data_IF_868561777582
#
_entry.id   IF_868561777582
#
_cell.length_a   1.000
_cell.length_b   1.000
_cell.length_c   1.000
_cell.angle_alpha   90.00
_cell.angle_beta   90.00
_cell.angle_gamma   90.00
#
_symmetry.space_group_name_H-M   'P 1'
#
loop_
_entity.id
_entity.type
_entity.pdbx_description
1 polymer ?
#
# COMPACT_ATOMS: atom_id res chain seq x y z
N UNK A 1 -13.93 8.93 14.30
CA UNK A 1 -13.73 8.16 15.25
C UNK A 1 -12.60 7.14 14.73
N UNK A 2 -11.01 7.41 14.91
CA UNK A 2 -10.25 6.50 14.54
C UNK A 2 -10.66 5.36 15.40
N UNK A 3 -10.93 3.93 14.36
CA UNK A 3 -10.85 2.87 15.11
C UNK A 3 -9.15 2.12 15.33
N UNK A 4 -9.04 1.63 16.54
CA UNK A 4 -7.89 1.03 16.61
C UNK A 4 -7.77 -0.51 15.53
N UNK A 5 -6.57 -0.20 15.14
CA UNK A 5 -6.21 -1.59 14.15
C UNK A 5 -5.45 -2.66 15.16
N UNK A 6 -4.92 -2.21 16.41
CA UNK A 6 -4.11 -3.01 17.17
C UNK A 6 -4.77 -4.20 17.76
N UNK A 7 -5.98 -4.85 17.72
CA UNK A 7 -6.33 -5.72 18.04
C UNK A 7 -6.62 -6.68 17.06
N UNK A 8 -6.31 -6.27 15.79
CA UNK A 8 -5.74 -6.97 14.03
C UNK A 8 -4.72 -7.61 14.47
N UNK A 9 -3.50 -6.69 14.91
CA UNK A 9 -2.63 -7.25 14.67
C UNK A 9 -2.28 -8.03 15.56
N UNK A 10 -2.40 -7.67 17.25
CA UNK A 10 -2.27 -8.61 18.64
C UNK A 10 -3.13 -10.01 18.38
N UNK A 11 -4.22 -10.34 17.36
CA UNK A 11 -4.66 -11.32 16.61
C UNK A 11 -3.55 -12.51 15.91
N UNK A 12 -3.01 -11.26 14.63
CA UNK A 12 -1.97 -11.96 13.93
C UNK A 12 -0.39 -12.38 14.94
N UNK A 13 0.02 -11.52 15.88
CA UNK A 13 0.98 -12.28 16.71
C UNK A 13 0.45 -13.17 17.47
N UNK A 14 -0.93 -13.85 17.85
CA UNK A 14 -0.96 -14.78 18.73
C UNK A 14 -2.62 -15.59 18.18
N UNK A 15 -2.13 -16.07 17.02
CA UNK A 15 -2.45 -16.83 16.08
C UNK A 15 -3.46 -18.27 16.85
N UNK A 16 -3.06 -18.77 18.06
CA UNK A 16 -3.59 -19.99 18.47
C UNK A 16 -4.34 -18.91 20.11
N UNK A 17 -4.64 -17.67 19.58
CA UNK A 17 -5.88 -17.43 20.88
C UNK A 17 -7.28 -17.27 20.22
N UNK A 18 -8.38 -17.21 20.59
CA UNK A 18 -9.75 -16.73 19.71
C UNK A 18 -9.52 -15.13 19.27
N UNK A 19 -9.79 -16.03 17.95
CA UNK A 19 -9.68 -14.00 17.77
C UNK A 19 -10.90 -13.35 17.61
N UNK A 20 -10.77 -11.94 18.13
CA UNK A 20 -11.65 -11.18 18.72
C UNK A 20 -12.97 -10.78 17.54
N UNK A 21 -13.82 -10.68 18.02
CA UNK A 21 -14.92 -10.27 16.66
C UNK A 21 -14.63 -8.68 16.39
N UNK A 22 -13.77 -8.35 16.76
CA UNK A 22 -13.92 -6.98 15.95
C UNK A 22 -12.68 -6.82 14.97
N UNK A 23 -11.66 -8.01 14.79
CA UNK A 23 -10.86 -8.18 13.45
C UNK A 23 -11.64 -8.91 12.49
N UNK A 24 -12.74 -9.75 12.67
CA UNK A 24 -13.47 -10.54 11.53
C UNK A 24 -14.22 -9.09 11.09
N UNK A 25 -14.51 -7.98 11.40
CA UNK A 25 -15.01 -6.96 10.57
C UNK A 25 -13.70 -6.14 10.46
N UNK A 26 -13.06 -5.90 10.83
CA UNK A 26 -11.44 -5.02 9.93
C UNK A 26 -11.26 -5.91 9.21
N UNK A 27 -10.74 -7.43 8.45
CA UNK A 27 -10.72 -8.39 7.55
C UNK A 27 -11.60 -7.96 7.02
N UNK A 28 -13.06 -7.71 6.52
CA UNK A 28 -14.16 -7.87 5.83
C UNK A 28 -13.75 -6.39 5.31
N UNK A 29 -13.38 -4.81 5.40
CA UNK A 29 -13.41 -3.60 5.30
C UNK A 29 -12.08 -3.53 4.27
N UNK A 30 -11.06 -3.74 5.06
CA UNK A 30 -9.76 -3.76 4.33
C UNK A 30 -8.82 -4.79 3.94
N UNK A 31 -7.76 -4.24 3.11
CA UNK A 31 -7.09 -5.62 2.20
C UNK A 31 -5.94 -5.77 3.59
N UNK A 32 -5.84 -6.72 3.82
CA UNK A 32 -4.18 -6.87 4.66
C UNK A 32 -3.33 -7.91 3.94
N UNK A 33 -2.36 -7.38 3.52
CA UNK A 33 -1.33 -7.88 2.50
C UNK A 33 -0.03 -8.05 3.77
N UNK A 34 0.42 -9.30 3.44
CA UNK A 34 1.85 -9.42 4.35
C UNK A 34 3.17 -9.96 3.35
N UNK A 35 4.14 -8.99 3.75
CA UNK A 35 5.47 -9.42 2.87
C UNK A 35 6.24 -9.69 3.58
N UNK A 36 7.32 -10.63 2.88
CA UNK A 36 8.35 -10.92 3.79
C UNK A 36 9.43 -10.18 3.32
N UNK A 37 10.83 -9.53 4.33
CA UNK A 37 11.45 -8.30 3.89
C UNK A 37 13.04 -9.08 4.19
N UNK A 38 13.14 -9.06 3.45
CA UNK A 38 15.10 -9.47 3.50
C UNK A 38 15.73 -8.13 3.22
N UNK A 39 16.43 -7.84 3.78
CA UNK A 39 17.43 -6.85 4.14
C UNK A 39 17.06 -5.35 4.37
N UNK A 40 16.12 -5.32 6.29
CA UNK A 40 15.38 -3.85 6.40
C UNK A 40 17.12 -2.72 5.74
N UNK A 41 17.44 -1.93 5.37
CA UNK A 41 18.71 -1.18 4.94
C UNK A 41 18.20 0.01 6.16
N UNK A 42 19.03 0.62 6.71
CA UNK A 42 19.02 1.60 7.41
C UNK A 42 18.10 2.98 7.23
N UNK A 43 17.37 2.84 6.57
CA UNK A 43 16.36 3.68 6.04
C UNK A 43 15.04 3.10 6.44
N UNK A 44 14.75 1.85 6.86
CA UNK A 44 13.48 1.25 7.17
C UNK A 44 12.10 1.39 5.89
N UNK A 45 10.98 0.49 6.39
CA UNK A 45 9.76 0.37 5.66
C UNK A 45 9.36 2.17 5.91
N UNK A 46 9.41 2.91 7.26
CA UNK A 46 9.07 4.07 6.74
C UNK A 46 9.53 5.09 6.08
N UNK A 47 10.59 4.90 5.46
CA UNK A 47 11.07 5.92 4.55
C UNK A 47 10.04 5.70 3.06
N UNK A 48 10.21 4.20 2.94
CA UNK A 48 9.82 3.86 1.62
C UNK A 48 8.39 4.14 0.98
N UNK A 49 7.41 4.24 2.56
CA UNK A 49 6.04 4.56 2.27
C UNK A 49 5.66 5.86 3.00
N UNK A 50 6.62 6.62 3.30
CA UNK A 50 6.49 8.18 3.97
C UNK A 50 6.10 8.15 5.20
N UNK A 51 6.28 6.99 5.84
CA UNK A 51 5.68 6.95 6.98
C UNK A 51 7.10 6.90 8.30
N UNK A 52 7.32 8.17 9.06
CA UNK A 52 7.88 8.72 9.95
C UNK A 52 7.93 8.00 11.07
N UNK A 53 9.38 7.25 10.88
CA UNK A 53 9.52 6.24 12.42
C UNK A 53 9.22 6.28 14.28
N UNK A 54 9.12 8.43 14.10
CA UNK A 54 9.27 8.25 15.74
C UNK A 54 7.91 8.96 16.63
N UNK A 55 6.81 9.23 15.09
CA UNK A 55 5.35 9.19 15.44
C UNK A 55 4.60 8.49 14.79
N UNK A 56 3.41 8.00 15.16
CA UNK A 56 2.41 7.79 14.14
C UNK A 56 1.56 8.36 13.17
N UNK A 57 2.20 9.21 12.75
CA UNK A 57 1.69 10.06 11.89
C UNK A 57 2.37 9.32 10.37
N UNK A 58 1.83 8.37 9.97
CA UNK A 58 2.40 8.15 8.83
C UNK A 58 1.94 9.04 7.79
N UNK A 59 2.95 9.97 7.24
CA UNK A 59 2.68 10.92 5.85
C UNK A 59 2.12 9.58 4.89
N UNK A 60 0.45 8.83 5.35
CA UNK A 60 0.01 8.56 4.23
C UNK A 60 -0.75 9.30 2.68
N UNK A 61 0.29 9.01 1.38
CA UNK A 61 0.30 9.77 0.53
C UNK A 61 -1.59 9.76 0.35
N UNK A 62 -1.82 11.06 0.38
CA UNK A 62 -4.07 11.35 0.02
C UNK A 62 -3.87 11.76 -1.65
N UNK A 63 -4.27 10.72 -2.09
CA UNK A 63 -4.95 11.17 -3.11
C UNK A 63 -5.43 10.16 -3.94
N UNK A 64 -6.95 10.73 -4.66
CA UNK A 64 -7.81 9.49 -4.58
C UNK A 64 -7.28 8.47 -5.94
N UNK A 65 -6.13 8.69 -6.22
CA UNK A 65 -5.70 7.54 -7.16
C UNK A 65 -4.15 6.49 -6.90
N UNK A 66 -4.16 6.54 -5.78
CA UNK A 66 -3.31 6.46 -4.94
C UNK A 66 -3.86 4.96 -3.52
N UNK A 67 -3.38 3.86 -3.50
CA UNK A 67 -3.71 2.93 -2.78
C UNK A 67 -3.44 3.60 -1.70
N UNK A 68 -5.00 3.66 -0.69
CA UNK A 68 -4.44 4.09 0.51
C UNK A 68 -3.93 3.67 1.79
N UNK A 69 -2.50 3.15 2.38
CA UNK A 69 -2.15 2.41 3.75
C UNK A 69 -3.31 3.37 4.78
N UNK A 70 -4.08 2.46 5.46
CA UNK A 70 -4.47 2.99 6.93
C UNK A 70 -3.32 2.79 8.25
N UNK A 71 -2.93 1.65 7.79
CA UNK A 71 -1.93 1.05 9.35
C UNK A 71 -0.72 -0.02 8.53
N UNK A 72 0.32 -0.85 9.23
CA UNK A 72 0.83 -1.75 9.35
C UNK A 72 1.61 -2.31 10.62
N UNK A 73 1.92 -3.62 10.25
CA UNK A 73 2.78 -3.80 11.73
C UNK A 73 4.33 -4.47 11.02
N UNK A 74 5.38 -4.76 11.99
CA UNK A 74 6.59 -6.16 11.64
C UNK A 74 6.08 -6.84 12.92
N UNK A 75 5.61 -7.86 12.15
CA UNK A 75 4.98 -9.52 13.64
C UNK A 75 6.40 -10.15 13.02
N UNK A 76 6.73 -10.83 13.73
CA UNK A 76 8.12 -11.88 13.33
C UNK A 76 8.72 -11.74 11.84
N UNK A 77 9.61 -10.59 11.39
CA UNK A 77 9.99 -10.28 10.09
C UNK A 77 9.07 -10.63 9.18
N UNK A 78 8.17 -10.94 9.14
CA UNK A 78 7.13 -10.14 8.34
C UNK A 78 6.71 -9.03 8.25
N UNK A 79 6.12 -8.12 7.31
CA UNK A 79 5.12 -7.00 7.32
C UNK A 79 4.14 -7.14 6.93
N UNK A 80 2.93 -6.80 7.44
CA UNK A 80 0.80 -6.34 7.71
C UNK A 80 1.26 -5.42 6.93
N UNK A 81 0.69 -5.05 5.89
CA UNK A 81 0.40 -3.72 5.49
C UNK A 81 -1.52 -3.82 5.41
N UNK A 82 -2.32 -3.08 6.07
CA UNK A 82 -3.67 -2.68 6.04
C UNK A 82 -3.80 -1.65 5.07
N UNK A 83 -5.01 -1.82 4.20
CA UNK A 83 -4.58 -0.76 2.97
C UNK A 83 -6.61 -1.02 2.70
N UNK A 84 -6.79 -0.01 1.91
CA UNK A 84 -8.27 -0.04 0.99
C UNK A 84 -8.48 -1.02 0.48
N UNK A 85 -9.72 -1.94 0.63
CA UNK A 85 -9.66 -3.03 0.01
C UNK A 85 -9.92 -3.19 -0.83
N UNK A 86 -9.70 -3.69 -2.05
CA UNK A 86 -9.76 -3.59 -3.76
C UNK A 86 -9.84 -4.83 -4.47
N UNK A 87 -11.01 -4.68 -5.32
CA UNK A 87 -11.55 -6.13 -6.09
C UNK A 87 -10.32 -6.97 -6.54
N UNK A 88 -9.65 -6.29 -7.00
CA UNK A 88 -8.21 -6.74 -8.18
C UNK A 88 -7.13 -5.89 -8.45
N UNK A 89 -6.62 -6.65 -9.53
CA UNK A 89 -5.55 -5.79 -10.54
C UNK A 89 -6.44 -5.48 -11.52
N UNK A 90 -6.18 -4.66 -12.63
CA UNK A 90 -7.03 -4.66 -14.16
C UNK A 90 -6.36 -5.47 -14.96
N UNK A 91 -5.30 -5.98 -14.43
CA UNK A 91 -4.70 -7.40 -15.66
C UNK A 91 -5.95 -8.30 -15.30
N UNK A 92 -6.94 -8.51 -14.52
CA UNK A 92 -8.50 -9.56 -14.79
C UNK A 92 -9.86 -8.51 -14.88
N UNK A 93 -9.52 -7.42 -15.97
CA UNK A 93 -10.32 -6.91 -16.67
C UNK A 93 -10.10 -6.79 -18.07
N UNK A 94 -11.08 -7.00 -18.86
CA UNK A 94 -11.48 -6.83 -20.10
C UNK A 94 -11.72 -5.27 -20.19
N UNK A 95 -10.82 -4.47 -20.59
CA UNK A 95 -10.87 -3.08 -20.93
C UNK A 95 -11.18 -2.54 -22.27
N UNK A 96 -12.26 -1.87 -22.14
CA UNK A 96 -11.94 -0.98 -23.86
C UNK A 96 -11.07 0.81 -23.50
N UNK A 97 -11.10 0.51 -25.07
CA UNK A 97 -10.05 1.78 -25.52
C UNK A 97 -10.54 2.89 -24.46
N UNK A 98 -11.67 3.15 -24.23
CA UNK A 98 -11.90 4.50 -23.28
C UNK A 98 -11.78 4.02 -21.82
N UNK A 99 -11.61 2.81 -21.35
CA UNK A 99 -11.55 2.46 -20.38
C UNK A 99 -9.99 2.31 -19.97
N UNK A 100 -9.10 2.42 -21.04
CA UNK A 100 -7.99 2.44 -20.68
C UNK A 100 -7.21 3.85 -21.05
N UNK A 101 -8.00 4.50 -21.65
CA UNK A 101 -7.13 6.11 -21.52
C UNK A 101 -7.94 6.81 -19.92
N UNK A 102 -9.05 6.02 -19.62
CA UNK A 102 -9.58 7.00 -17.80
C UNK A 102 -8.61 6.23 -17.12
N UNK A 103 -8.28 4.98 -17.43
CA UNK A 103 -6.63 4.51 -16.61
C UNK A 103 -5.53 5.28 -16.33
N UNK A 104 -5.01 6.07 -17.54
CA UNK A 104 -4.05 6.23 -17.87
C UNK A 104 -3.63 7.58 -17.38
N UNK A 105 -5.37 8.27 -17.79
CA UNK A 105 -5.03 9.61 -16.99
C UNK A 105 -5.23 9.99 -15.21
N UNK A 106 -5.66 8.91 -14.60
CA UNK A 106 -6.02 8.56 -13.47
C UNK A 106 -4.53 8.28 -12.79
N UNK A 107 -3.56 7.51 -13.84
CA UNK A 107 -2.24 7.08 -12.98
C UNK A 107 -1.28 8.62 -13.22
N UNK A 108 -1.70 8.88 -14.31
CA UNK A 108 -0.77 10.08 -14.34
C UNK A 108 -1.12 11.03 -13.31
N UNK A 109 -2.13 11.23 -13.15
CA UNK A 109 -2.57 12.06 -11.83
C UNK A 109 -1.80 11.63 -10.39
N UNK A 110 -2.18 10.39 -10.29
CA UNK A 110 -1.10 9.60 -9.09
C UNK A 110 0.02 10.44 -9.28
N UNK A 111 0.61 9.75 -10.19
CA UNK A 111 2.31 10.46 -10.53
C UNK A 111 2.61 11.32 -10.43
N UNK A 112 1.97 12.33 -11.22
CA UNK A 112 2.15 13.64 -10.64
C UNK A 112 2.22 14.09 -9.14
N UNK A 113 1.26 14.00 -8.34
CA UNK A 113 1.41 14.08 -7.05
C UNK A 113 2.57 13.88 -6.33
N UNK A 114 3.07 12.31 -6.60
CA UNK A 114 4.05 11.48 -6.23
C UNK A 114 5.30 12.22 -6.42
N UNK A 115 5.27 12.90 -7.35
CA UNK A 115 6.49 13.69 -8.01
C UNK A 115 6.84 15.03 -7.77
N UNK A 116 5.57 15.62 -7.40
CA UNK A 116 5.49 16.97 -6.68
C UNK A 116 6.34 16.62 -5.35
N UNK A 117 6.23 15.74 -4.75
CA UNK A 117 6.87 15.05 -3.43
C UNK A 117 8.16 14.74 -3.53
N UNK A 118 8.79 14.44 -4.54
CA UNK A 118 9.68 14.32 -4.76
C UNK A 118 10.05 12.68 -4.55
N UNK A 119 9.00 11.97 -4.99
CA UNK A 119 8.89 10.32 -4.59
C UNK A 119 8.87 10.01 -6.14
N UNK A 120 9.59 8.93 -6.20
CA UNK A 120 9.47 8.43 -8.06
C UNK A 120 8.77 6.94 -7.84
N UNK A 121 7.74 6.48 -8.35
CA UNK A 121 7.06 4.89 -7.52
C UNK A 121 8.29 3.64 -8.28
N UNK A 122 8.79 4.33 -10.00
CA UNK A 122 9.82 2.72 -10.08
C UNK A 122 9.24 1.62 -10.63
N UNK A 123 7.85 0.92 -10.40
CA UNK A 123 7.84 0.12 -10.68
C UNK A 123 6.11 0.12 -11.59
N UNK A 124 5.88 1.06 -12.26
CA UNK A 124 4.73 1.31 -12.93
C UNK A 124 4.34 0.21 -13.74
N UNK A 125 3.52 -0.64 -13.52
CA UNK A 125 2.80 -2.11 -14.58
C UNK A 125 1.48 -2.41 -14.14
N UNK A 126 0.38 -2.50 -15.27
CA UNK A 126 -0.60 -3.14 -15.14
C UNK A 126 -0.94 -3.78 -13.40
N UNK A 127 -0.47 -4.97 -13.41
CA UNK A 127 -0.07 -6.02 -12.33
C UNK A 127 -0.58 -4.91 -10.70
N UNK A 128 0.35 -3.54 -10.73
CA UNK A 128 0.01 -2.48 -9.45
C UNK A 128 -1.24 -1.35 -9.60
N UNK A 129 -1.51 -1.57 -10.96
CA UNK A 129 -3.11 -1.10 -11.17
C UNK A 129 -4.50 -1.68 -10.43
N UNK A 130 -5.39 -1.67 -9.42
CA UNK A 130 -6.06 -1.90 -8.65
C UNK A 130 -6.93 -1.07 -9.07
N UNK A 131 -8.42 -1.96 -9.18
CA UNK A 131 -9.79 -1.41 -9.19
C UNK A 131 -10.45 -1.59 -7.85
N UNK A 132 -11.30 -1.06 -7.60
CA UNK A 132 -12.42 -1.15 -6.73
C UNK A 132 -14.19 -0.70 -7.47
N UNK A 133 -15.21 -1.46 -7.63
CA UNK A 133 -16.28 -1.16 -8.39
C UNK A 133 -17.27 -0.81 -7.18
N UNK A 134 -17.60 0.61 -7.54
CA UNK A 134 -19.01 0.96 -6.77
C UNK A 134 -20.40 1.28 -7.70
N UNK A 135 -21.04 0.34 -7.67
CA UNK A 135 -22.30 0.48 -8.68
C UNK A 135 -21.67 0.21 -10.33
N UNK A 136 -21.88 1.31 -10.87
CA UNK A 136 -21.51 1.04 -12.69
C UNK A 136 -20.31 1.75 -12.29
N UNK A 137 -19.59 2.30 -11.48
CA UNK A 137 -18.20 3.16 -11.62
C UNK A 137 -17.02 1.55 -11.23
N UNK A 138 -16.40 2.19 -12.21
CA UNK A 138 -14.94 1.89 -11.49
C UNK A 138 -14.10 2.36 -11.25
N UNK A 139 -13.68 2.78 -9.84
CA UNK A 139 -12.12 3.44 -9.64
C UNK A 139 -11.03 2.91 -9.27
N UNK A 140 -9.79 3.51 -9.77
CA UNK A 140 -8.53 2.85 -10.03
C UNK A 140 -7.74 3.60 -8.97
N UNK A 141 -6.91 2.66 -8.85
CA UNK A 141 -5.72 3.15 -7.89
C UNK A 141 -4.34 2.82 -8.12
N UNK A 142 -3.30 3.42 -8.40
CA UNK A 142 -2.18 2.81 -8.41
C UNK A 142 -1.34 2.00 -7.05
N UNK A 143 -1.10 1.08 -7.04
CA UNK A 143 -0.48 0.16 -5.68
C UNK A 143 0.76 -0.20 -5.67
N UNK A 144 1.52 -0.73 -4.81
CA UNK A 144 2.91 -1.85 -4.68
C UNK A 144 3.62 -0.36 -5.61
N UNK A 145 4.07 0.76 -4.56
CA UNK A 145 4.69 2.05 -5.27
C UNK A 145 6.13 1.36 -4.53
N UNK A 146 7.29 0.70 -5.09
CA UNK A 146 8.31 0.99 -4.12
C UNK A 146 9.16 2.40 -4.57
N UNK A 147 8.96 2.96 -3.88
CA UNK A 147 9.02 4.44 -3.56
C UNK A 147 10.47 4.75 -2.90
N UNK A 148 11.02 5.10 -3.85
CA UNK A 148 12.30 6.21 -3.73
C UNK A 148 12.60 7.38 -3.76
N UNK A 149 12.75 7.99 -2.60
CA UNK A 149 12.73 9.58 -2.78
C UNK A 149 13.74 9.82 -3.83
N UNK A 150 13.70 11.10 -4.85
CA UNK A 150 14.85 11.09 -6.06
C UNK A 150 15.65 11.80 -5.31
N UNK A 151 17.28 11.30 -5.52
CA UNK A 151 18.52 11.58 -5.08
C UNK A 151 19.06 13.34 -4.27
N UNK A 152 17.97 14.23 -4.39
CA UNK A 152 18.74 15.42 -4.39
C UNK A 152 18.86 16.01 -2.78
N UNK A 153 18.71 15.38 -2.08
CA UNK A 153 18.56 15.66 -0.66
C UNK A 153 18.62 14.53 0.26
N UNK A 154 20.45 14.82 0.42
CA UNK A 154 20.83 13.31 1.87
C UNK A 154 21.43 11.93 1.07
N UNK A 155 23.11 12.18 1.13
CA UNK A 155 24.30 11.12 0.35
C UNK A 155 23.59 9.76 1.13
N UNK A 156 22.43 9.18 1.71
CA UNK A 156 22.49 7.95 2.25
C UNK A 156 21.66 7.34 0.92
N UNK A 157 22.10 6.11 0.28
CA UNK A 157 21.48 5.71 -0.13
C UNK A 157 20.82 4.62 0.36
N UNK A 158 19.48 4.83 0.25
CA UNK A 158 18.02 4.14 0.91
C UNK A 158 18.06 2.84 -0.12
N UNK A 159 18.62 1.73 0.66
CA UNK A 159 19.14 0.11 -0.46
C UNK A 159 17.46 -0.16 -0.50
N UNK A 160 17.19 -0.44 -1.69
CA UNK A 160 15.67 -0.65 -2.01
C UNK A 160 15.28 -2.20 -0.84
N UNK A 161 13.94 -2.21 -0.36
CA UNK A 161 13.23 -3.28 0.55
C UNK A 161 12.84 -3.79 -0.81
N UNK A 162 13.43 -5.07 -1.35
CA UNK A 162 13.34 -6.52 -1.73
C UNK A 162 11.66 -7.10 -1.03
N UNK A 163 10.48 -6.36 -1.04
CA UNK A 163 9.43 -7.04 -0.59
C UNK A 163 8.92 -8.07 -1.72
N UNK A 164 8.66 -9.38 -1.35
CA UNK A 164 8.18 -10.55 -2.12
C UNK A 164 7.27 -11.10 -1.24
N UNK A 165 5.42 -10.28 -2.10
CA UNK A 165 4.45 -10.68 -1.29
C UNK A 165 4.39 -12.06 -1.49
N UNK A 166 3.69 -12.69 -0.55
CA UNK A 166 3.30 -14.17 -0.31
C UNK A 166 2.29 -14.46 -0.65
N UNK A 167 1.76 -15.14 -1.95
CA UNK A 167 0.58 -15.87 -1.99
C UNK A 167 0.03 -16.28 -0.97
N UNK A 168 -1.15 -15.69 -0.65
CA UNK A 168 -2.20 -16.64 0.74
C UNK A 168 -2.80 -18.05 -0.03
#
# INVERSE_FOLDING_TARGET
MFLSTKPLFDSIRSPHQATPPEVKWIAKTFHVNHYEVENLGKGGFGTVYGIQRKEREACTFDHPHLLKIHDWEMVDGRLYIMSDLMQGSIVSLVLSEYECWRILYQMSQALLYLHELSFIHRDVKPTNILYAKKGKSIHYVLADFGLTRSEETMGERTDMLKMVQVDS
#
